data_IF_229736845323
#
_entry.id   IF_229736845323
#
_cell.length_a   1.000
_cell.length_b   1.000
_cell.length_c   1.000
_cell.angle_alpha   90.00
_cell.angle_beta   90.00
_cell.angle_gamma   90.00
#
_symmetry.space_group_name_H-M   'P 1'
#
loop_
_entity.id
_entity.type
_entity.pdbx_description
1 polymer ?
#
# COMPACT_ATOMS: atom_id res chain seq x y z
N UNK A 1 -9.08 0.87 -21.69
CA UNK A 1 -8.18 1.37 -20.39
C UNK A 1 -6.97 0.75 -21.06
N UNK A 2 -6.09 1.86 -19.47
CA UNK A 2 -4.58 0.85 -19.65
C UNK A 2 -4.04 1.48 -18.34
N UNK A 3 -2.86 0.26 -17.91
CA UNK A 3 -2.12 1.26 -16.57
C UNK A 3 -2.01 2.39 -16.63
N UNK A 4 -1.93 3.16 -15.80
CA UNK A 4 -1.92 4.71 -15.81
C UNK A 4 -0.41 5.23 -14.88
N UNK A 5 -0.26 4.30 -13.86
CA UNK A 5 0.65 4.19 -13.13
C UNK A 5 0.52 2.79 -12.30
N UNK A 6 1.67 2.36 -11.75
CA UNK A 6 2.23 1.39 -11.36
C UNK A 6 3.66 1.55 -9.86
N UNK A 7 3.08 1.62 -8.95
CA UNK A 7 3.88 1.69 -7.29
C UNK A 7 3.97 0.87 -6.84
N UNK A 8 5.12 0.48 -5.74
CA UNK A 8 5.39 -0.75 -4.97
C UNK A 8 5.49 0.81 -4.04
N UNK A 9 5.48 -0.30 -2.63
CA UNK A 9 5.68 0.34 -1.39
C UNK A 9 6.63 -0.48 -0.61
N UNK A 10 7.95 -0.55 -0.88
CA UNK A 10 8.81 -1.57 0.16
C UNK A 10 8.90 -1.86 1.02
N UNK A 11 8.51 -0.89 1.90
CA UNK A 11 8.29 -0.61 3.59
C UNK A 11 6.88 0.13 3.68
N UNK A 12 6.13 -0.68 4.62
CA UNK A 12 4.56 -0.56 4.99
C UNK A 12 4.67 0.92 5.64
N UNK A 13 4.07 2.12 5.34
CA UNK A 13 4.03 3.40 5.89
C UNK A 13 4.75 4.48 5.11
N UNK A 14 6.10 3.97 4.46
CA UNK A 14 7.37 4.60 3.94
C UNK A 14 6.62 5.28 2.78
N UNK A 15 7.44 6.18 1.76
CA UNK A 15 6.77 6.64 0.56
C UNK A 15 6.66 5.27 -0.76
N UNK A 16 6.24 5.31 -1.67
CA UNK A 16 6.07 4.69 -2.89
C UNK A 16 7.28 4.86 -3.93
N UNK A 17 7.58 3.42 -4.69
CA UNK A 17 8.50 3.90 -5.47
C UNK A 17 7.63 3.55 -6.76
N UNK A 18 7.38 4.40 -7.69
CA UNK A 18 7.23 4.51 -9.39
C UNK A 18 7.72 3.48 -9.78
N UNK A 19 7.97 2.67 -10.54
CA UNK A 19 7.95 2.15 -11.68
C UNK A 19 7.21 1.71 -12.97
N UNK A 20 8.08 1.54 -14.14
CA UNK A 20 7.63 1.19 -15.64
C UNK A 20 6.88 -0.10 -15.39
N UNK A 21 7.26 -1.08 -15.11
CA UNK A 21 7.07 -2.81 -14.78
C UNK A 21 6.76 -3.52 -13.21
N UNK A 22 6.56 -4.34 -13.33
CA UNK A 22 5.92 -4.35 -12.25
C UNK A 22 5.93 -6.35 -12.21
N UNK A 23 6.78 -7.29 -11.34
CA UNK A 23 6.54 -8.52 -11.45
C UNK A 23 5.04 -8.80 -10.22
N UNK A 24 4.25 -9.55 -10.29
CA UNK A 24 2.76 -10.09 -9.85
C UNK A 24 3.03 -11.12 -9.27
N UNK A 25 3.39 -11.48 -8.33
CA UNK A 25 3.11 -12.40 -7.31
C UNK A 25 1.76 -12.83 -6.81
N UNK A 26 1.99 -14.36 -5.54
CA UNK A 26 0.68 -14.61 -5.09
C UNK A 26 0.80 -13.36 -3.83
N UNK A 27 1.66 -12.55 -3.43
CA UNK A 27 1.16 -11.79 -2.30
C UNK A 27 1.84 -10.05 -2.87
N UNK A 28 1.05 -9.84 -4.27
CA UNK A 28 1.25 -8.95 -4.64
C UNK A 28 1.97 -8.46 -5.75
N UNK A 29 2.07 -7.21 -5.90
CA UNK A 29 3.61 -6.75 -6.74
C UNK A 29 5.04 -7.24 -6.17
N UNK A 30 6.06 -7.62 -6.44
CA UNK A 30 6.98 -7.71 -5.91
C UNK A 30 7.53 -6.78 -5.54
N UNK A 31 7.89 -7.12 -4.12
CA UNK A 31 8.92 -5.93 -3.42
C UNK A 31 7.68 -5.21 -2.42
N UNK A 32 6.66 -5.26 -2.74
CA UNK A 32 6.06 -4.27 -1.92
C UNK A 32 5.48 -4.86 -0.85
N UNK A 33 5.60 -3.94 0.43
CA UNK A 33 5.50 -4.08 1.68
C UNK A 33 6.23 -5.33 2.18
N UNK A 34 7.38 -5.59 1.67
CA UNK A 34 7.86 -6.53 2.68
C UNK A 34 8.95 -6.38 3.71
N UNK A 35 8.91 -5.11 3.54
CA UNK A 35 9.95 -4.20 4.77
C UNK A 35 8.71 -3.99 6.07
N UNK A 36 8.88 -3.60 7.27
CA UNK A 36 7.93 -3.10 8.40
C UNK A 36 8.72 -2.19 9.08
N UNK A 37 8.47 -1.65 9.67
CA UNK A 37 8.94 -0.96 10.75
C UNK A 37 8.53 -1.00 12.33
N UNK A 38 8.68 -1.76 13.21
CA UNK A 38 8.37 -2.17 14.56
C UNK A 38 9.15 -1.23 15.64
N UNK A 39 8.29 -1.16 16.39
CA UNK A 39 8.92 -0.78 18.01
C UNK A 39 9.68 -1.16 18.79
N UNK A 40 10.05 -1.60 20.12
CA UNK A 40 10.67 -2.52 20.83
C UNK A 40 9.62 -3.49 20.93
N UNK A 41 8.52 -3.47 21.28
CA UNK A 41 7.99 -4.39 21.75
C UNK A 41 7.25 -5.54 20.38
N UNK A 42 8.05 -5.29 19.35
CA UNK A 42 7.40 -5.89 18.00
C UNK A 42 6.35 -5.78 17.47
N UNK A 43 5.46 -4.06 17.90
CA UNK A 43 4.71 -3.34 17.35
C UNK A 43 4.95 -2.66 16.28
N UNK A 44 4.16 -2.64 15.08
CA UNK A 44 4.34 -2.13 13.50
C UNK A 44 3.84 -0.73 14.05
N UNK A 45 5.17 0.05 13.50
CA UNK A 45 4.62 1.94 13.09
C UNK A 45 3.82 1.89 12.05
N UNK A 46 3.20 3.23 12.35
CA UNK A 46 2.40 3.97 10.98
C UNK A 46 2.04 4.95 10.95
N UNK A 47 1.67 5.49 9.51
CA UNK A 47 1.24 7.13 9.85
C UNK A 47 0.28 7.55 10.55
N UNK A 48 -0.46 6.35 10.84
CA UNK A 48 -1.54 7.17 12.53
C UNK A 48 -0.52 7.72 13.52
N UNK A 49 0.04 7.63 13.90
CA UNK A 49 0.65 7.51 15.01
C UNK A 49 2.31 8.27 14.66
N UNK A 50 2.93 7.98 13.70
CA UNK A 50 4.37 8.14 13.22
C UNK A 50 3.65 8.41 11.73
N UNK A 51 3.64 9.47 11.30
CA UNK A 51 3.05 10.67 10.04
C UNK A 51 4.75 10.89 9.24
N UNK A 52 5.67 10.97 10.18
CA UNK A 52 7.17 11.18 9.10
C UNK A 52 7.78 9.86 8.40
N UNK A 53 6.92 8.85 8.74
CA UNK A 53 7.35 7.58 7.36
C UNK A 53 6.88 7.55 6.72
N UNK A 54 5.60 8.77 6.11
CA UNK A 54 5.32 9.43 4.96
C UNK A 54 7.02 10.03 4.22
N UNK A 55 7.84 10.88 4.96
CA UNK A 55 9.13 11.30 4.67
C UNK A 55 10.44 10.28 4.07
N UNK A 56 10.35 9.21 4.56
CA UNK A 56 11.50 8.57 4.55
C UNK A 56 11.17 7.84 2.72
N UNK A 57 12.32 7.69 1.82
CA UNK A 57 12.06 7.34 0.91
C UNK A 57 13.11 6.40 0.65
N UNK A 58 12.14 4.99 0.86
CA UNK A 58 12.76 3.82 0.31
C UNK A 58 13.35 2.88 -1.39
N UNK A 59 14.73 2.79 -1.26
CA UNK A 59 14.45 2.64 -2.97
C UNK A 59 15.31 0.84 -2.92
N UNK A 60 14.26 0.24 -3.71
CA UNK A 60 14.97 -1.20 -3.85
C UNK A 60 16.05 -1.22 -4.58
N UNK A 61 16.89 -2.04 -4.62
CA UNK A 61 18.73 -2.32 -4.46
C UNK A 61 18.35 -3.66 -5.20
N UNK A 62 19.41 -4.78 -5.42
CA UNK A 62 19.60 -5.59 -5.74
C UNK A 62 19.94 -6.26 -4.64
N UNK A 63 20.70 -5.82 -3.53
CA UNK A 63 21.25 -6.06 -2.36
C UNK A 63 20.36 -5.97 -1.26
N UNK A 64 18.99 -5.41 -1.85
CA UNK A 64 18.00 -4.74 -0.14
C UNK A 64 17.29 -3.79 -1.17
N UNK A 65 17.92 -2.80 0.46
CA UNK A 65 17.61 -1.44 0.42
C UNK A 65 18.09 -0.45 0.68
N UNK A 66 18.02 0.77 -0.23
CA UNK A 66 18.37 2.25 0.50
C UNK A 66 17.50 2.97 1.24
N UNK A 67 17.49 3.61 1.97
CA UNK A 67 16.77 4.21 3.03
C UNK A 67 17.07 5.60 2.91
N UNK A 68 16.39 6.63 2.51
CA UNK A 68 17.03 7.95 2.35
C UNK A 68 15.70 8.76 3.15
N UNK A 69 16.31 10.13 3.83
CA UNK A 69 15.45 10.89 4.82
C UNK A 69 16.00 12.29 4.86
N UNK A 70 14.98 13.20 4.82
CA UNK A 70 15.77 14.83 4.42
C UNK A 70 16.75 15.06 5.85
N UNK A 71 17.40 15.73 6.37
CA UNK A 71 18.16 16.08 7.56
C UNK A 71 18.95 15.14 7.97
N UNK A 72 19.05 13.66 7.74
CA UNK A 72 18.97 12.21 8.59
C UNK A 72 19.79 11.82 7.42
N UNK A 73 20.30 11.97 6.04
CA UNK A 73 21.23 11.36 4.96
C UNK A 73 20.00 10.34 4.45
N UNK A 74 21.34 9.26 4.26
CA UNK A 74 21.12 7.86 3.47
C UNK A 74 21.59 6.44 4.11
N UNK A 75 21.18 5.54 4.21
CA UNK A 75 21.77 4.41 4.51
C UNK A 75 21.17 3.32 3.56
N UNK A 76 22.31 2.27 3.15
CA UNK A 76 21.75 1.08 2.72
C UNK A 76 21.49 -0.01 3.94
N UNK A 77 20.77 -0.76 3.46
CA UNK A 77 20.25 -1.82 4.20
C UNK A 77 20.07 -3.48 3.29
N UNK A 78 20.94 -4.54 3.82
CA UNK A 78 21.38 -5.61 2.84
C UNK A 78 19.71 -6.46 3.50
N UNK A 79 19.02 -7.37 2.43
CA UNK A 79 18.20 -7.90 2.47
C UNK A 79 18.81 -9.32 3.50
N UNK A 80 18.32 -9.30 4.83
CA UNK A 80 18.41 -10.44 5.75
C UNK A 80 18.50 -11.61 5.09
N UNK A 81 19.60 -12.36 5.81
CA UNK A 81 19.72 -14.00 5.81
C UNK A 81 18.79 -14.77 6.20
N UNK A 82 18.36 -14.29 7.19
CA UNK A 82 16.99 -14.73 8.73
C UNK A 82 17.67 -15.41 9.37
N UNK A 83 19.04 -15.33 9.87
CA UNK A 83 19.46 -15.53 10.92
C UNK A 83 18.93 -15.16 12.32
N UNK A 84 19.07 -13.74 12.29
CA UNK A 84 18.29 -12.93 13.08
C UNK A 84 16.91 -12.81 13.01
N UNK A 85 16.23 -13.44 14.09
CA UNK A 85 14.66 -13.05 13.23
C UNK A 85 14.20 -12.42 14.48
N UNK A 86 13.01 -11.52 15.05
CA UNK A 86 12.03 -10.71 15.73
C UNK A 86 10.63 -11.29 15.50
N UNK A 87 9.85 -11.08 16.77
CA UNK A 87 8.89 -11.46 16.49
C UNK A 87 7.75 -10.13 16.26
N UNK A 88 7.14 -10.27 15.37
CA UNK A 88 6.18 -9.09 15.68
C UNK A 88 4.68 -9.02 15.20
N UNK A 89 3.83 -8.00 15.72
CA UNK A 89 2.55 -8.65 15.37
C UNK A 89 2.29 -7.16 14.16
N UNK A 90 1.14 -7.28 13.61
CA UNK A 90 1.00 -6.95 12.42
C UNK A 90 -0.81 -6.83 12.67
N UNK A 91 -1.34 -6.05 13.01
CA UNK A 91 -3.11 -6.17 13.36
C UNK A 91 -2.85 -7.36 14.44
N UNK A 92 -3.83 -8.26 14.33
CA UNK A 92 -3.87 -9.28 15.46
C UNK A 92 -2.98 -10.61 14.54
N UNK A 93 -2.28 -10.46 13.55
CA UNK A 93 -1.20 -11.54 13.22
C UNK A 93 -0.05 -11.56 13.29
N UNK A 94 0.53 -12.65 14.42
CA UNK A 94 1.84 -12.75 14.84
C UNK A 94 2.39 -13.38 13.47
N UNK A 95 3.86 -12.69 13.03
CA UNK A 95 5.08 -12.89 11.86
C UNK A 95 6.23 -13.00 12.26
N UNK A 96 6.59 -13.87 12.50
CA UNK A 96 8.63 -13.98 12.80
C UNK A 96 9.11 -13.41 11.83
N UNK A 97 9.09 -12.53 11.82
CA UNK A 97 10.10 -11.85 10.41
C UNK A 97 11.78 -11.37 10.94
N UNK A 98 12.36 -12.11 9.31
CA UNK A 98 14.02 -11.57 9.32
C UNK A 98 14.10 -10.04 9.91
N UNK A 99 15.20 -9.84 10.66
CA UNK A 99 15.35 -8.64 11.16
C UNK A 99 16.77 -8.03 10.55
N UNK A 100 16.46 -6.90 10.04
CA UNK A 100 17.91 -6.35 9.19
C UNK A 100 18.63 -5.82 10.12
N UNK A 101 19.96 -5.66 10.12
CA UNK A 101 21.35 -4.85 11.06
C UNK A 101 20.56 -3.80 11.59
N UNK A 102 21.86 -3.81 12.66
CA UNK A 102 21.55 -2.49 14.05
C UNK A 102 21.64 -1.29 13.30
N UNK A 103 22.32 -0.84 12.30
CA UNK A 103 22.18 0.34 11.49
C UNK A 103 20.83 0.74 11.06
N UNK A 104 20.03 -0.42 10.18
CA UNK A 104 19.10 0.52 9.76
C UNK A 104 17.95 0.86 11.25
N UNK A 105 17.59 -0.10 12.03
CA UNK A 105 17.65 -0.06 13.40
C UNK A 105 17.96 1.29 13.98
N UNK A 106 19.39 2.05 14.31
CA UNK A 106 19.44 2.78 14.87
C UNK A 106 19.25 4.35 13.69
N UNK A 107 19.31 4.15 12.72
CA UNK A 107 18.36 5.40 11.76
C UNK A 107 17.20 5.69 11.74
N UNK A 108 16.60 4.89 11.85
CA UNK A 108 15.39 4.81 11.84
C UNK A 108 14.82 5.33 13.13
N UNK A 109 15.61 4.82 14.72
CA UNK A 109 14.89 5.03 15.58
C UNK A 109 15.71 6.02 16.10
N UNK A 110 16.71 7.70 15.64
CA UNK A 110 16.50 8.81 15.29
C UNK A 110 15.62 9.76 14.68
N UNK A 111 14.85 8.92 13.46
CA UNK A 111 13.92 9.79 12.34
C UNK A 111 12.59 9.52 13.84
N UNK A 112 12.12 8.32 14.40
CA UNK A 112 10.99 8.02 14.92
C UNK A 112 11.20 8.90 16.52
N UNK A 113 12.05 9.06 17.05
CA UNK A 113 12.46 9.60 18.12
C UNK A 113 12.31 8.94 19.73
N UNK A 114 12.08 7.03 18.84
CA UNK A 114 11.87 5.85 19.89
C UNK A 114 12.67 4.90 19.47
N UNK A 115 13.23 3.91 20.07
CA UNK A 115 13.19 3.14 19.77
C UNK A 115 12.56 2.16 18.26
N UNK A 116 13.31 1.66 17.22
CA UNK A 116 12.59 1.29 16.11
C UNK A 116 13.82 0.27 15.56
N UNK A 117 12.89 -0.85 15.01
CA UNK A 117 13.80 -1.71 13.86
C UNK A 117 13.05 -2.00 12.78
N UNK A 118 13.77 -2.04 11.90
CA UNK A 118 13.33 -2.77 10.66
C UNK A 118 13.53 -4.46 10.55
N UNK A 119 12.47 -4.48 9.83
CA UNK A 119 12.28 -6.63 9.68
C UNK A 119 11.82 -6.55 7.98
N UNK A 120 12.49 -7.85 7.36
CA UNK A 120 12.12 -8.12 6.42
C UNK A 120 10.64 -9.31 6.22
N UNK A 121 9.84 -9.47 5.49
CA UNK A 121 9.12 -10.66 5.19
C UNK A 121 10.00 -11.65 4.30
N UNK A 122 10.89 -12.65 4.20
CA UNK A 122 11.14 -13.39 3.67
C UNK A 122 10.34 -14.46 3.30
N UNK A 123 10.91 -15.72 2.92
CA UNK A 123 10.03 -16.28 2.23
C UNK A 123 9.76 -17.53 3.25
N UNK A 124 10.08 -17.58 4.45
CA UNK A 124 10.17 -18.79 5.68
C UNK A 124 8.64 -18.02 6.57
N UNK A 125 8.70 -16.46 6.76
CA UNK A 125 7.72 -15.50 7.41
C UNK A 125 6.68 -15.83 6.44
N UNK A 126 5.42 -16.32 7.29
CA UNK A 126 4.01 -16.52 6.77
C UNK A 126 2.91 -15.60 7.37
N UNK A 127 2.24 -14.92 6.52
CA UNK A 127 1.33 -14.25 6.51
C UNK A 127 -0.16 -14.64 5.94
N UNK A 128 -1.06 -15.27 6.51
CA UNK A 128 -2.14 -15.64 6.12
C UNK A 128 -3.24 -14.61 5.95
N UNK A 129 -4.22 -13.88 5.45
CA UNK A 129 -5.38 -13.13 5.38
C UNK A 129 -6.02 -13.55 5.31
N UNK A 130 -7.58 -14.47 6.10
CA UNK A 130 -8.78 -14.93 6.58
C UNK A 130 -9.64 -13.86 6.74
N UNK A 131 -10.70 -14.41 5.05
CA UNK A 131 -11.66 -13.02 4.98
C UNK A 131 -12.76 -13.33 4.72
N UNK A 132 -13.91 -12.89 5.04
CA UNK A 132 -14.94 -13.21 4.18
C UNK A 132 -15.40 -12.99 3.22
N UNK A 133 -14.32 -11.75 2.34
CA UNK A 133 -14.55 -11.66 0.57
C UNK A 133 -13.37 -12.17 0.33
N UNK A 134 -12.98 -13.44 0.19
CA UNK A 134 -12.46 -14.63 -0.42
C UNK A 134 -12.69 -16.43 0.01
N UNK A 135 -12.44 -17.03 -0.87
CA UNK A 135 -12.85 -18.74 -1.09
C UNK A 135 -12.00 -19.57 0.13
N UNK A 136 -10.88 -18.94 0.47
CA UNK A 136 -9.46 -19.40 1.59
C UNK A 136 -8.38 -18.42 1.26
N UNK A 137 -7.83 -18.85 2.27
CA UNK A 137 -6.92 -17.86 3.14
C UNK A 137 -5.82 -17.16 2.04
N UNK A 138 -5.46 -16.16 2.15
CA UNK A 138 -4.60 -14.86 0.37
C UNK A 138 -3.28 -14.53 1.68
N UNK A 139 -2.28 -15.25 0.55
CA UNK A 139 -1.14 -14.89 1.23
C UNK A 139 -0.71 -13.43 1.26
N UNK A 140 -0.07 -12.77 2.15
CA UNK A 140 0.18 -11.22 2.37
C UNK A 140 1.50 -11.04 2.64
N UNK A 141 2.18 -10.07 2.14
CA UNK A 141 2.39 -9.27 3.00
C UNK A 141 2.55 -8.49 3.99
N UNK A 142 3.12 -7.11 4.51
CA UNK A 142 2.54 -6.32 5.47
C UNK A 142 1.83 -5.29 4.71
N UNK A 143 1.18 -5.95 3.79
CA UNK A 143 -0.02 -4.81 3.42
C UNK A 143 -1.33 -4.86 4.53
N UNK A 144 -1.91 -3.66 4.35
CA UNK A 144 -3.10 -3.74 5.75
C UNK A 144 -4.30 -5.04 5.60
N UNK A 145 -4.78 -5.22 4.36
CA UNK A 145 -5.90 -6.26 3.93
C UNK A 145 -5.51 -6.97 3.21
N UNK A 146 -5.23 -6.66 1.45
CA UNK A 146 -5.31 -7.74 0.23
C UNK A 146 -3.61 -7.07 -0.03
N UNK A 147 -2.96 -8.26 -1.31
CA UNK A 147 -2.01 -7.92 -1.65
C UNK A 147 -2.19 -6.63 -2.46
N UNK A 148 -3.17 -6.47 -3.45
CA UNK A 148 -2.68 -5.04 -4.25
C UNK A 148 -4.03 -4.30 -3.82
N UNK A 149 -3.44 -2.94 -4.21
CA UNK A 149 -4.74 -2.28 -4.57
C UNK A 149 -5.02 -1.59 -5.92
N UNK A 150 -5.94 -1.64 -6.40
CA UNK A 150 -6.43 -1.02 -7.83
C UNK A 150 -7.51 0.15 -7.54
N UNK A 151 -6.71 1.22 -8.59
CA UNK A 151 -7.67 2.86 -8.26
C UNK A 151 -7.73 3.02 -9.71
N UNK A 152 -9.00 4.16 -9.81
CA UNK A 152 -9.29 4.78 -11.18
C UNK A 152 -8.93 6.33 -11.19
N UNK A 153 -8.08 7.07 -12.30
CA UNK A 153 -8.37 8.74 -12.41
C UNK A 153 -9.50 8.78 -12.37
N UNK A 154 -9.90 8.50 -13.20
CA UNK A 154 -12.15 9.21 -12.80
C UNK A 154 -12.28 9.30 -11.59
N UNK A 155 -12.42 8.01 -10.92
CA UNK A 155 -12.69 8.33 -9.36
C UNK A 155 -12.02 9.28 -8.36
N UNK A 156 -10.54 9.84 -8.38
CA UNK A 156 -10.21 10.76 -8.40
C UNK A 156 -10.36 11.93 -8.83
N UNK A 157 -10.48 11.83 -10.35
CA UNK A 157 -11.12 13.26 -10.86
C UNK A 157 -12.48 13.51 -10.05
N UNK A 158 -13.47 13.03 -10.02
CA UNK A 158 -14.69 12.76 -9.13
C UNK A 158 -14.23 13.57 -8.13
N UNK A 159 -13.53 12.90 -7.10
CA UNK A 159 -13.07 13.46 -5.09
C UNK A 159 -12.43 14.33 -5.59
N UNK A 160 -11.68 15.23 -6.78
CA UNK A 160 -11.37 16.74 -6.39
C UNK A 160 -11.79 17.43 -6.49
N UNK A 161 -13.01 16.91 -7.98
CA UNK A 161 -14.38 18.01 -8.12
C UNK A 161 -14.80 18.34 -6.77
N UNK A 162 -14.78 17.52 -6.09
CA UNK A 162 -16.82 17.67 -4.92
C UNK A 162 -14.89 18.60 -3.75
N UNK A 163 -13.95 18.34 -3.64
CA UNK A 163 -13.01 18.66 -2.92
C UNK A 163 -12.86 20.54 -3.37
N UNK A 164 -12.58 20.55 -4.37
CA UNK A 164 -13.31 22.15 -4.66
C UNK A 164 -14.07 22.84 -4.90
N UNK A 165 -15.54 22.23 -4.95
CA UNK A 165 -16.66 22.39 -4.60
C UNK A 165 -16.77 23.08 -3.44
N UNK A 166 -16.11 22.46 -2.30
CA UNK A 166 -16.23 22.90 -1.17
C UNK A 166 -15.27 23.33 -0.41
N UNK A 167 -13.88 24.23 -1.24
CA UNK A 167 -13.00 25.21 -0.90
C UNK A 167 -11.52 24.20 -0.45
N UNK A 168 -11.62 22.99 -0.70
CA UNK A 168 -10.77 22.30 -0.55
C UNK A 168 -9.41 22.00 -1.42
N UNK A 169 -8.59 21.80 -1.59
CA UNK A 169 -7.25 21.80 -1.66
C UNK A 169 -7.45 20.20 -2.95
N UNK A 170 -6.93 19.80 -4.35
CA UNK A 170 -6.50 18.70 -4.88
C UNK A 170 -6.04 17.87 -4.17
N UNK A 171 -5.98 16.54 -3.91
CA UNK A 171 -5.50 15.94 -3.26
C UNK A 171 -4.76 14.85 -4.45
N UNK A 172 -3.14 14.23 -4.29
CA UNK A 172 -3.15 13.33 -5.16
C UNK A 172 -3.57 11.63 -5.19
N UNK A 173 -3.13 10.93 -5.95
CA UNK A 173 -3.53 9.70 -5.81
C UNK A 173 -2.68 8.86 -5.05
N UNK A 174 -1.46 9.15 -4.67
CA UNK A 174 -0.42 9.01 -3.68
C UNK A 174 -1.22 8.28 -2.33
N UNK A 175 -2.03 9.78 -1.94
CA UNK A 175 -2.59 10.08 -0.60
C UNK A 175 -3.67 8.36 -0.15
N UNK A 176 -4.18 7.58 -1.38
CA UNK A 176 -4.58 6.52 -1.23
C UNK A 176 -3.50 5.19 -1.48
N UNK A 177 -2.40 5.57 -1.93
CA UNK A 177 -1.24 4.24 -1.83
C UNK A 177 -1.69 3.44 -2.74
N UNK A 178 -2.03 3.40 -3.98
CA UNK A 178 -2.37 2.13 -4.95
C UNK A 178 -0.85 1.43 -5.15
N UNK A 179 -1.15 0.18 -5.62
CA UNK A 179 -0.50 -0.09 -6.47
C UNK A 179 -0.66 -0.07 -7.95
N UNK A 180 -2.01 -0.54 -8.61
CA UNK A 180 -2.26 -0.04 -9.68
C UNK A 180 -2.99 1.03 -10.01
N UNK A 181 -3.08 2.02 -10.94
CA UNK A 181 -3.87 2.98 -11.53
C UNK A 181 -4.23 2.87 -12.62
N UNK A 182 -5.58 2.43 -12.88
CA UNK A 182 -5.76 2.38 -14.08
C UNK A 182 -6.40 3.86 -14.44
N UNK A 183 -6.05 4.27 -15.77
CA UNK A 183 -6.84 4.77 -16.75
C UNK A 183 -8.62 4.74 -17.12
N UNK A 184 -9.14 5.19 -16.81
CA UNK A 184 -11.29 5.18 -16.98
C UNK A 184 -11.21 6.15 -16.40
N UNK A 185 -11.85 6.94 -17.50
CA UNK A 185 -12.92 8.41 -17.24
C UNK A 185 -13.96 8.11 -16.77
N UNK A 186 -14.62 7.11 -16.35
CA UNK A 186 -15.60 6.54 -15.50
C UNK A 186 -15.44 6.70 -14.25
N UNK A 187 -15.97 7.83 -13.17
CA UNK A 187 -15.77 7.98 -11.97
C UNK A 187 -16.64 6.33 -11.02
N UNK A 188 -15.75 5.78 -10.49
CA UNK A 188 -16.02 4.80 -9.65
C UNK A 188 -16.29 3.17 -10.04
N UNK A 189 -16.22 3.39 -11.50
CA UNK A 189 -16.10 2.06 -12.12
C UNK A 189 -15.68 1.13 -11.68
N UNK A 190 -14.52 1.11 -11.29
CA UNK A 190 -13.93 0.05 -9.99
C UNK A 190 -14.60 -0.93 -9.23
N UNK A 191 -15.67 0.19 -8.65
CA UNK A 191 -16.87 -0.74 -7.56
C UNK A 191 -17.82 -1.76 -8.32
N UNK A 192 -17.48 -1.72 -9.64
CA UNK A 192 -18.68 -2.68 -10.68
C UNK A 192 -17.58 -4.15 -11.38
N UNK A 193 -16.57 -3.52 -10.71
CA UNK A 193 -15.18 -5.03 -11.13
C UNK A 193 -15.03 -5.97 -10.36
N UNK A 194 -14.84 -7.15 -11.16
CA UNK A 194 -15.13 -8.19 -9.86
C UNK A 194 -13.81 -8.91 -10.21
N UNK A 195 -13.10 -8.47 -11.61
CA UNK A 195 -12.23 -9.49 -12.70
C UNK A 195 -11.27 -8.66 -13.45
N UNK A 196 -9.79 -8.30 -13.69
CA UNK A 196 -9.34 -7.71 -14.64
C UNK A 196 -8.24 -8.54 -15.21
N UNK A 197 -7.85 -8.07 -15.97
CA UNK A 197 -6.68 -8.95 -16.99
C UNK A 197 -5.85 -7.62 -17.33
N UNK A 198 -4.43 -7.93 -17.00
CA UNK A 198 -4.01 -7.14 -17.51
C UNK A 198 -2.47 -8.29 -18.23
N UNK A 199 -1.92 -7.97 -19.23
CA UNK A 199 -1.55 -9.67 -20.44
C UNK A 199 -1.61 -10.70 -19.90
N UNK A 200 -0.87 -11.75 -18.79
CA UNK A 200 -1.08 -12.27 -18.20
C UNK A 200 -1.74 -12.54 -17.27
N UNK A 201 -1.45 -11.56 -16.15
CA UNK A 201 -2.07 -11.13 -15.01
C UNK A 201 -3.41 -11.42 -14.51
N UNK A 202 -4.03 -11.99 -14.02
CA UNK A 202 -5.14 -11.90 -13.83
C UNK A 202 -5.54 -11.49 -12.66
N UNK A 203 -6.69 -10.75 -11.92
CA UNK A 203 -6.86 -10.24 -10.61
C UNK A 203 -7.53 -9.99 -10.66
N UNK A 204 -8.73 -10.82 -9.09
CA UNK A 204 -10.27 -10.68 -8.47
C UNK A 204 -9.78 -9.16 -7.76
N UNK A 205 -10.97 -8.62 -7.79
CA UNK A 205 -11.26 -7.69 -6.95
C UNK A 205 -12.02 -8.10 -6.12
N UNK A 206 -11.97 -8.15 -5.00
CA UNK A 206 -12.37 -8.69 -3.52
C UNK A 206 -13.04 -7.94 -2.94
N UNK A 207 -12.57 -6.60 -2.57
CA UNK A 207 -13.28 -5.90 -1.29
C UNK A 207 -13.14 -4.35 -1.76
N UNK A 208 -13.77 -3.62 -1.50
CA UNK A 208 -13.77 -2.33 -1.61
C UNK A 208 -12.98 -1.79 -0.85
N UNK A 209 -11.81 -0.84 -0.88
CA UNK A 209 -11.15 -0.33 0.20
C UNK A 209 -11.17 0.87 1.27
N UNK A 210 -11.82 0.47 2.29
CA UNK A 210 -12.11 1.37 3.10
C UNK A 210 -10.79 1.76 3.71
N UNK A 211 -10.97 3.68 3.97
CA UNK A 211 -10.38 4.44 4.09
C UNK A 211 -10.22 4.99 5.92
N UNK A 212 -9.10 5.53 5.94
CA UNK A 212 -8.47 5.74 7.08
C UNK A 212 -8.01 7.57 7.06
N UNK A 213 -7.94 7.99 8.32
CA UNK A 213 -6.84 8.99 8.45
C UNK A 213 -6.15 8.85 7.52
N UNK A 214 -5.13 7.72 7.83
CA UNK A 214 -4.00 7.78 6.58
C UNK A 214 -3.84 8.93 5.12
N UNK A 215 -5.12 8.96 4.80
CA UNK A 215 -5.33 9.50 3.21
C UNK A 215 -4.90 10.93 3.81
N UNK A 216 -5.49 11.43 4.91
CA UNK A 216 -5.22 12.93 5.17
C UNK A 216 -3.37 13.24 5.63
N UNK A 217 -3.01 12.36 5.51
CA UNK A 217 -1.22 12.36 5.19
C UNK A 217 -0.77 12.72 4.31
N UNK A 218 0.24 14.47 3.80
CA UNK A 218 0.86 14.32 3.10
C UNK A 218 1.74 13.69 2.81
N UNK A 219 1.88 12.32 1.79
CA UNK A 219 2.84 11.62 1.29
C UNK A 219 4.45 12.18 0.67
N UNK A 220 4.50 13.46 0.99
CA UNK A 220 6.07 14.28 0.81
C UNK A 220 6.53 14.36 1.80
N UNK A 221 5.51 15.40 2.77
CA UNK A 221 5.70 16.10 4.04
C UNK A 221 5.73 15.44 5.34
N UNK A 222 4.52 14.93 5.36
CA UNK A 222 3.92 13.75 6.93
C UNK A 222 2.93 14.38 7.26
N UNK A 223 2.76 15.74 6.72
CA UNK A 223 1.79 16.71 7.87
C UNK A 223 0.82 16.46 7.50
N UNK A 224 -0.08 16.22 8.01
CA UNK A 224 -2.04 15.83 8.75
C UNK A 224 -2.53 17.58 7.87
N UNK A 225 -2.97 17.11 6.54
CA UNK A 225 -3.84 18.06 5.92
C UNK A 225 -5.00 18.19 6.13
N UNK A 226 -5.80 18.96 7.17
CA UNK A 226 -6.97 18.71 7.28
C UNK A 226 -8.14 16.98 7.53
N UNK A 227 -8.92 17.49 6.44
CA UNK A 227 -10.38 16.61 6.89
C UNK A 227 -9.91 15.65 5.47
N UNK A 228 -9.64 16.20 4.57
CA UNK A 228 -9.16 16.00 2.96
C UNK A 228 -8.88 14.69 2.90
N UNK A 229 -9.29 13.65 2.08
CA UNK A 229 -10.15 13.75 1.24
C UNK A 229 -11.45 12.93 1.73
N UNK A 230 -11.58 12.36 3.32
CA UNK A 230 -12.44 11.95 3.89
C UNK A 230 -13.81 12.35 4.03
N UNK A 231 -13.52 13.98 4.22
CA UNK A 231 -14.77 14.87 3.92
C UNK A 231 -15.54 14.60 2.84
N UNK A 232 -15.21 14.89 1.69
CA UNK A 232 -15.35 14.89 0.46
C UNK A 232 -16.35 13.16 0.31
N UNK A 233 -15.32 12.21 0.34
CA UNK A 233 -15.96 10.73 0.43
C UNK A 233 -16.80 10.12 1.19
N UNK A 234 -17.12 11.15 2.08
CA UNK A 234 -17.79 10.82 3.49
C UNK A 234 -19.57 11.61 2.52
N UNK A 235 -19.46 12.23 1.62
CA UNK A 235 -20.61 13.12 1.17
C UNK A 235 -20.89 12.53 -0.39
N UNK A 236 -19.75 11.98 -1.15
CA UNK A 236 -19.87 11.63 -2.41
C UNK A 236 -19.78 9.93 -2.04
N UNK A 237 -18.92 9.09 -1.96
CA UNK A 237 -18.67 7.85 -2.12
C UNK A 237 -18.50 7.10 -0.49
N UNK A 238 -19.32 6.67 -0.24
CA UNK A 238 -19.28 5.88 1.33
C UNK A 238 -20.20 4.40 0.67
N UNK A 239 -19.38 3.50 1.78
CA UNK A 239 -20.21 2.01 1.00
C UNK A 239 -21.23 1.77 1.66
N UNK A 240 -21.47 1.18 0.43
CA UNK A 240 -23.31 0.63 0.58
C UNK A 240 -23.31 -0.95 1.34
N UNK A 241 -21.98 -1.51 1.23
CA UNK A 241 -21.88 -3.09 1.82
C UNK A 241 -21.73 -2.57 3.47
N UNK A 242 -22.88 -3.76 4.11
CA UNK A 242 -23.32 -3.21 5.52
C UNK A 242 -21.65 -3.84 6.09
N UNK A 243 -20.82 -4.68 5.83
CA UNK A 243 -19.91 -5.30 6.54
C UNK A 243 -18.46 -4.02 6.09
N UNK A 244 -18.68 -3.08 5.77
CA UNK A 244 -17.71 -2.22 5.68
C UNK A 244 -18.79 -0.60 6.14
N UNK A 245 -18.12 -0.35 7.46
CA UNK A 245 -18.41 1.15 7.80
C UNK A 245 -17.49 2.47 7.26
N UNK A 246 -17.72 3.09 6.72
CA UNK A 246 -17.08 4.31 6.65
C UNK A 246 -17.45 4.43 5.13
N UNK A 247 -16.23 5.57 4.73
CA UNK A 247 -15.98 5.69 2.88
C UNK A 247 -14.38 4.54 2.61
N UNK A 248 -15.22 4.52 0.98
CA UNK A 248 -14.08 4.19 0.20
C UNK A 248 -13.86 4.73 -1.00
N UNK A 249 -12.31 3.89 -1.57
CA UNK A 249 -11.48 4.57 -2.74
C UNK A 249 -10.54 3.39 -3.15
N UNK A 250 -11.33 2.60 -4.52
CA UNK A 250 -10.63 1.91 -4.93
C UNK A 250 -10.62 0.38 -4.75
N UNK A 251 -10.30 -0.71 -5.09
CA UNK A 251 -10.54 -1.79 -4.93
C UNK A 251 -9.37 -2.53 -4.55
N UNK A 252 -9.36 -3.69 -3.17
CA UNK A 252 -8.78 -4.28 -2.66
C UNK A 252 -8.75 -5.90 -3.95
N UNK A 253 -7.18 -6.03 -4.24
CA UNK A 253 -7.53 -7.43 -5.03
C UNK A 253 -6.33 -8.18 -4.97
N UNK A 254 -6.61 -9.75 -5.60
CA UNK A 254 -5.81 -10.66 -5.19
C UNK A 254 -5.45 -11.60 -6.52
N UNK A 255 -3.89 -11.79 -6.71
CA UNK A 255 -3.86 -12.57 -8.07
C UNK A 255 -4.25 -13.47 -8.19
N UNK A 256 -4.90 -13.86 -9.33
CA UNK A 256 -5.13 -15.41 -9.79
C UNK A 256 -4.18 -16.37 -10.71
N UNK A 257 -3.92 -14.98 -12.12
CA UNK A 257 -2.41 -15.52 -12.42
C UNK A 257 -1.35 -14.73 -11.94
N UNK A 258 -0.07 -14.91 -12.03
CA UNK A 258 1.15 -14.45 -12.18
C UNK A 258 1.76 -13.96 -13.55
N UNK A 259 2.49 -12.82 -13.34
CA UNK A 259 3.19 -12.55 -15.13
C UNK A 259 3.57 -11.29 -14.43
N UNK A 260 4.38 -10.65 -15.60
CA UNK A 260 5.11 -9.20 -15.73
C UNK A 260 3.51 -8.36 -15.87
N UNK A 261 3.32 -7.00 -15.47
CA UNK A 261 2.64 -5.84 -15.74
C UNK A 261 3.54 -4.64 -15.87
N UNK A 262 2.62 -3.69 -16.97
CA UNK A 262 3.97 -2.45 -17.41
C UNK A 262 2.71 -1.20 -17.39
N UNK A 263 3.41 -0.09 -17.04
CA UNK A 263 2.94 1.41 -17.50
C UNK A 263 2.07 1.09 -18.84
N UNK A 264 1.14 1.46 -19.59
CA UNK A 264 0.24 1.53 -20.74
C UNK A 264 -0.12 0.68 -21.26
N UNK A 265 0.06 -0.74 -20.50
CA UNK A 265 -0.67 -2.06 -20.59
C UNK A 265 -2.05 -2.04 -20.90
N UNK A 266 -2.60 -2.98 -21.72
CA UNK A 266 -3.83 -2.60 -22.12
C UNK A 266 -4.92 -3.34 -20.46
N UNK A 267 -6.25 -2.75 -20.21
CA UNK A 267 -6.57 -3.57 -19.00
C UNK A 267 -7.99 -4.13 -19.98
N UNK A 268 -8.44 -5.32 -19.60
CA UNK A 268 -9.90 -5.58 -19.70
C UNK A 268 -10.44 -6.14 -18.71
N UNK A 269 -11.36 -5.54 -18.11
CA UNK A 269 -12.40 -5.72 -17.55
C UNK A 269 -13.61 -7.83 -17.93
N UNK A 270 -13.10 -8.62 -17.30
CA UNK A 270 -13.62 -9.81 -18.12
C UNK A 270 -14.52 -10.14 -16.94
N UNK A 271 -14.84 -9.82 -15.83
CA UNK A 271 -15.82 -9.83 -14.76
C UNK A 271 -17.10 -8.60 -14.40
N UNK A 272 -18.00 -8.52 -13.72
CA UNK A 272 -18.40 -7.53 -13.09
C UNK A 272 -19.25 -7.72 -12.16
N UNK A 273 -19.76 -7.03 -10.86
CA UNK A 273 -20.30 -7.55 -10.01
C UNK A 273 -22.13 -7.22 -10.39
#
# INVERSE_FOLDING_TARGET
MRVASLHIHPVKGMRACNVASAEVEARGLSGDRRWLVVNADGKFLTQRSHPQLATITPQQTQAGLTLSAENFGEIEVATPDGAARRDVVVWDAPVNAAAADPGASAFLSEIMGEPAHLVFMDDVAQRLKDSVWTSAPVPVSFADAFPVLVTNTGSLTALNKDITAHGGEVVPMARFRPNIVIECDQPWAEDGWSRLRIGEVVLDLVKPSDRCVVTTTDQQTGARMGKEPLASLARIHRSTDPRISGVIFGENAVPRAKGQIAVEEAVEIIDRR
#
